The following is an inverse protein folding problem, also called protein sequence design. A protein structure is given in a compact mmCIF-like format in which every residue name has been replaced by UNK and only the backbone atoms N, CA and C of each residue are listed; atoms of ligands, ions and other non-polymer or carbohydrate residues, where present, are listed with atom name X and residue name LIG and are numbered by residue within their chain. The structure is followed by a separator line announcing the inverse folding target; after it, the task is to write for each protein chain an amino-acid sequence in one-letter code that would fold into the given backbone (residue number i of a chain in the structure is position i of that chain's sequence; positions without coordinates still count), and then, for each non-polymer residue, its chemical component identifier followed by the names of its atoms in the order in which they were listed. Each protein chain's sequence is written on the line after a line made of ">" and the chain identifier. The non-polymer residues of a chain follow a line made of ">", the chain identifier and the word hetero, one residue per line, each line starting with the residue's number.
data_IF_072940302889
#
_entry.id   IF_072940302889
#
_cell.length_a   1.000
_cell.length_b   1.000
_cell.length_c   1.000
_cell.angle_alpha   90.00
_cell.angle_beta   90.00
_cell.angle_gamma   90.00
#
_symmetry.space_group_name_H-M   'P 1'
#
loop_
_entity.id
_entity.type
_entity.pdbx_description
1 polymer ?
#
# COMPACT_ATOMS: atom_id res chain seq x y z
N UNK A 1 -4.38 -25.65 25.43
CA UNK A 1 -4.79 -23.94 25.00
C UNK A 1 -3.71 -23.45 25.47
N UNK A 2 -2.93 -22.29 24.22
CA UNK A 2 -2.00 -21.72 24.39
C UNK A 2 -2.15 -20.43 24.50
N UNK A 3 -1.17 -19.60 25.78
CA UNK A 3 -1.36 -18.52 26.07
C UNK A 3 -0.18 -17.98 25.13
N UNK A 4 -0.91 -16.85 24.37
CA UNK A 4 0.27 -16.23 23.12
C UNK A 4 0.11 -14.58 23.77
N UNK A 5 1.56 -14.21 23.63
CA UNK A 5 1.10 -12.76 24.03
C UNK A 5 0.84 -11.83 23.20
N UNK A 6 0.56 -10.66 24.10
CA UNK A 6 -0.05 -9.28 22.97
C UNK A 6 1.01 -8.86 22.25
N UNK A 7 0.61 -8.35 20.69
CA UNK A 7 1.90 -8.15 20.36
C UNK A 7 1.40 -6.82 19.83
N UNK A 8 1.74 -5.64 20.20
CA UNK A 8 1.02 -4.07 19.31
C UNK A 8 1.89 -4.25 17.86
N UNK A 9 0.68 -3.57 17.32
CA UNK A 9 0.31 -3.38 15.30
C UNK A 9 0.91 -1.83 15.12
N UNK A 10 2.30 -1.94 14.79
CA UNK A 10 2.73 -0.65 14.55
C UNK A 10 2.89 -0.83 12.50
N UNK A 11 2.70 0.51 11.80
CA UNK A 11 2.50 0.69 10.64
C UNK A 11 4.30 1.10 10.57
N UNK A 12 4.70 0.80 9.43
CA UNK A 12 5.50 1.20 8.60
C UNK A 12 5.80 2.92 9.03
N UNK A 13 6.88 3.48 9.40
CA UNK A 13 6.77 5.20 9.02
C UNK A 13 6.63 6.18 7.42
N UNK A 14 5.65 7.03 8.20
CA UNK A 14 4.58 7.14 6.96
C UNK A 14 3.86 6.40 6.09
N UNK A 15 3.69 5.29 6.04
CA UNK A 15 2.47 4.11 5.90
C UNK A 15 1.36 4.35 6.13
N UNK A 16 0.30 4.65 5.52
CA UNK A 16 -0.94 5.11 5.92
C UNK A 16 -2.12 4.01 5.35
N UNK A 17 -1.90 2.66 5.46
CA UNK A 17 -2.34 1.60 4.82
C UNK A 17 -3.68 1.45 5.82
N UNK A 18 -4.28 1.49 6.84
CA UNK A 18 -4.93 1.56 7.78
C UNK A 18 -6.14 2.67 6.91
N UNK A 19 -5.12 4.32 6.93
CA UNK A 19 -6.32 5.23 6.35
C UNK A 19 -6.67 4.29 4.86
N UNK A 20 -6.25 3.88 3.87
CA UNK A 20 -6.64 3.03 2.80
C UNK A 20 -7.68 2.31 3.52
N UNK A 21 -7.47 1.31 3.84
CA UNK A 21 -8.18 0.71 3.97
C UNK A 21 -9.89 0.45 4.95
N UNK A 22 -9.53 2.15 5.45
CA UNK A 22 -10.90 3.01 6.26
C UNK A 22 -11.30 3.52 5.08
N UNK A 23 -10.88 3.42 3.43
CA UNK A 23 -11.65 4.43 2.37
C UNK A 23 -11.38 5.88 2.95
N UNK A 24 -10.24 6.27 3.98
CA UNK A 24 -10.38 7.54 4.52
C UNK A 24 -9.34 8.56 3.13
N UNK A 25 -8.13 7.90 2.62
CA UNK A 25 -7.84 8.30 1.59
C UNK A 25 -7.42 7.53 0.34
N UNK A 26 -7.33 7.61 -0.72
CA UNK A 26 -7.22 6.46 -2.15
C UNK A 26 -5.34 6.46 -1.84
N UNK A 27 -5.06 5.42 -2.87
CA UNK A 27 -3.64 5.53 -2.54
C UNK A 27 -2.46 6.46 -2.94
N UNK A 28 -3.05 7.17 -3.97
CA UNK A 28 -2.46 8.35 -4.57
C UNK A 28 -2.41 9.35 -3.24
N UNK A 29 -3.02 9.27 -2.56
CA UNK A 29 -2.98 10.44 -1.44
C UNK A 29 -2.05 10.03 -0.10
N UNK A 30 -1.70 8.68 -0.37
CA UNK A 30 -0.39 8.37 0.62
C UNK A 30 1.12 8.74 -0.43
N UNK A 31 1.87 9.75 0.48
CA UNK A 31 2.94 9.92 0.22
C UNK A 31 4.07 9.34 -0.25
N UNK A 32 4.30 8.00 0.21
CA UNK A 32 4.82 6.96 -0.28
C UNK A 32 4.61 6.38 -1.52
N UNK A 33 3.11 6.53 -2.38
CA UNK A 33 2.94 5.28 -3.06
C UNK A 33 3.43 6.00 -4.44
N UNK A 34 3.76 5.15 -5.43
CA UNK A 34 4.54 5.25 -6.49
C UNK A 34 5.45 5.50 -6.28
N UNK A 35 6.66 5.80 -5.16
CA UNK A 35 7.77 6.55 -5.11
C UNK A 35 8.62 5.51 -4.14
N UNK A 36 8.48 5.74 -3.23
CA UNK A 36 8.83 4.76 -1.99
C UNK A 36 8.40 3.02 -2.04
N UNK A 37 6.70 3.55 -2.17
CA UNK A 37 6.34 2.45 -1.85
C UNK A 37 5.81 1.84 -3.51
N UNK A 38 6.51 0.88 -4.02
CA UNK A 38 6.13 0.26 -4.93
C UNK A 38 5.66 -1.35 -5.14
N UNK A 39 5.69 -2.30 -5.90
CA UNK A 39 5.70 -3.26 -5.85
C UNK A 39 6.93 -4.36 -5.83
N UNK A 40 7.96 -3.66 -6.29
CA UNK A 40 8.98 -4.04 -6.26
C UNK A 40 9.45 -3.73 -4.83
N UNK A 41 9.18 -2.86 -4.25
CA UNK A 41 9.76 -2.14 -2.60
C UNK A 41 8.41 -1.84 -2.03
N UNK A 42 7.83 -3.05 -1.26
CA UNK A 42 6.63 -2.62 -0.56
C UNK A 42 6.83 -1.76 0.68
N UNK A 43 6.27 -1.12 1.29
CA UNK A 43 6.35 -0.88 2.52
C UNK A 43 5.22 -0.66 3.24
N UNK A 44 4.12 -1.59 2.96
CA UNK A 44 2.64 -1.78 3.57
C UNK A 44 2.30 -2.92 3.29
N UNK A 45 1.29 -3.10 4.00
CA UNK A 45 0.60 -4.73 2.92
C UNK A 45 -0.21 -4.35 2.03
N UNK A 46 -0.98 -3.24 2.30
CA UNK A 46 -1.68 -2.75 1.16
C UNK A 46 -1.00 -3.08 -0.34
N UNK A 47 0.61 -2.84 -0.54
CA UNK A 47 1.41 -3.30 -1.60
C UNK A 47 1.53 -4.45 -2.16
N UNK A 48 2.21 -4.92 -0.37
CA UNK A 48 2.58 -6.74 -0.67
C UNK A 48 1.99 -7.34 -1.69
N UNK A 49 0.24 -7.38 -0.92
CA UNK A 49 -0.65 -8.09 -1.79
C UNK A 49 -1.05 -7.51 -3.11
N UNK A 50 -0.87 -9.06 -4.30
CA UNK A 50 -1.55 -8.34 -5.25
C UNK A 50 -2.92 -7.95 -5.47
N UNK A 51 -4.05 -8.32 -4.29
CA UNK A 51 -4.73 -7.72 -3.98
C UNK A 51 -5.32 -6.92 -3.46
N UNK A 52 -4.04 -6.71 -2.98
CA UNK A 52 -3.74 -5.10 -1.82
C UNK A 52 -4.29 -3.89 -2.75
N UNK A 53 -4.84 -2.93 -2.15
CA UNK A 53 -5.61 -1.89 -2.73
C UNK A 53 -4.34 -1.34 -2.81
N UNK A 54 -3.14 -0.67 -2.54
CA UNK A 54 -2.00 -0.48 -3.55
C UNK A 54 -1.37 -0.90 -4.57
N UNK A 55 -1.69 -2.04 -4.51
CA UNK A 55 -0.70 -2.77 -5.76
C UNK A 55 -1.74 -2.91 -6.78
N UNK A 56 -3.09 -2.78 -6.68
CA UNK A 56 -4.62 -3.04 -7.53
C UNK A 56 -4.40 -1.56 -8.11
N UNK A 57 -4.44 -0.60 -7.25
CA UNK A 57 -4.47 0.87 -7.74
C UNK A 57 -2.71 1.13 -8.56
N UNK A 58 -2.32 0.53 -8.15
CA UNK A 58 -0.61 0.79 -9.12
C UNK A 58 -0.53 -0.22 -10.38
N UNK A 59 -1.34 -0.99 -10.42
CA UNK A 59 -1.06 -1.70 -11.51
C UNK A 59 -2.29 -1.59 -12.57
N UNK A 60 -3.31 -1.34 -12.01
CA UNK A 60 -4.57 -0.58 -12.93
C UNK A 60 -5.51 0.30 -12.63
N UNK A 61 -5.04 1.11 -11.90
CA UNK A 61 -5.20 2.72 -11.18
C UNK A 61 -4.87 3.49 -12.44
N UNK A 62 -5.85 4.84 -12.25
CA UNK A 62 -4.94 6.07 -13.12
C UNK A 62 -3.54 6.21 -13.39
N UNK A 63 -2.90 5.64 -11.99
CA UNK A 63 -1.35 5.35 -11.88
C UNK A 63 -0.91 4.02 -13.36
N UNK A 64 -1.37 3.41 -13.08
CA UNK A 64 -0.79 2.82 -14.35
C UNK A 64 -1.05 3.26 -15.98
N UNK A 65 -1.97 3.70 -16.17
CA UNK A 65 -1.95 4.46 -17.86
C UNK A 65 -0.89 5.29 -17.87
N UNK A 66 -0.17 6.02 -16.50
CA UNK A 66 0.93 7.11 -16.54
C UNK A 66 2.17 6.12 -16.79
N UNK A 67 2.27 5.24 -16.13
CA UNK A 67 3.25 4.46 -16.37
C UNK A 67 3.71 3.49 -17.25
N UNK A 68 2.73 3.75 -18.11
CA UNK A 68 2.99 2.70 -19.49
C UNK A 68 2.83 3.69 -21.14
N UNK A 69 2.99 5.28 -20.46
CA UNK A 69 3.13 6.26 -21.33
C UNK A 69 4.73 6.19 -21.57
N UNK A 70 5.42 5.69 -20.64
CA UNK A 70 6.95 5.91 -20.63
C UNK A 70 7.72 4.66 -21.27
N UNK A 71 7.03 4.56 -22.30
CA UNK A 71 7.90 3.24 -23.16
C UNK A 71 7.45 3.19 -24.69
#
# INVERSE_FOLDING_TARGET
>A
RFALPEVPSREPPGCRCGDVLRGVITPPECSLFGQACTPDRPKGPCMVSDEGACSAYYLYGAFGERSNQSK
#
